data_IF_316770733448
#
_entry.id   IF_316770733448
#
_cell.length_a   1.000
_cell.length_b   1.000
_cell.length_c   1.000
_cell.angle_alpha   90.00
_cell.angle_beta   90.00
_cell.angle_gamma   90.00
#
_symmetry.space_group_name_H-M   'P 1'
#
loop_
_entity.id
_entity.type
_entity.pdbx_description
1 polymer ?
#
# COMPACT_ATOMS: atom_id res chain seq x y z
N UNK A 1 -4.35 1.09 -32.14
CA UNK A 1 -5.43 1.54 -30.92
C UNK A 1 -4.70 0.76 -29.60
N UNK A 2 -4.26 1.28 -28.77
CA UNK A 2 -4.30 1.21 -27.61
C UNK A 2 -4.95 0.22 -26.37
N UNK A 3 -4.65 -1.53 -26.29
CA UNK A 3 -5.88 -2.14 -25.80
C UNK A 3 -5.83 -1.14 -24.44
N UNK A 4 -6.79 -0.52 -24.05
CA UNK A 4 -7.37 0.01 -22.63
C UNK A 4 -6.99 -1.63 -21.63
N UNK A 5 -6.42 -0.95 -20.36
CA UNK A 5 -5.93 -1.44 -19.64
C UNK A 5 -6.83 -2.54 -19.18
N UNK A 6 -7.11 -3.84 -19.11
CA UNK A 6 -8.30 -4.25 -19.55
C UNK A 6 -9.21 -5.26 -18.59
N UNK A 7 -10.06 -4.17 -18.51
CA UNK A 7 -11.86 -4.04 -17.81
C UNK A 7 -12.10 -5.21 -16.66
N UNK A 8 -11.18 -4.97 -15.51
CA UNK A 8 -11.73 -5.33 -14.67
C UNK A 8 -11.98 -4.27 -13.70
N UNK A 9 -13.36 -4.15 -12.96
CA UNK A 9 -13.69 -2.82 -12.23
C UNK A 9 -12.88 -2.64 -10.86
N UNK A 10 -12.47 -1.81 -10.35
CA UNK A 10 -12.27 -1.50 -9.31
C UNK A 10 -12.40 -2.37 -8.48
N UNK A 11 -11.90 -3.32 -6.99
CA UNK A 11 -12.34 -4.07 -6.27
C UNK A 11 -13.33 -2.64 -5.41
N UNK A 12 -14.67 -2.86 -4.95
CA UNK A 12 -15.44 -2.13 -3.94
C UNK A 12 -14.30 -1.95 -3.26
N UNK A 13 -14.75 -1.22 -2.10
CA UNK A 13 -14.17 -0.77 -0.74
C UNK A 13 -13.92 -1.87 -0.06
N UNK A 14 -12.78 -2.49 0.39
CA UNK A 14 -12.70 -3.62 1.52
C UNK A 14 -11.37 -2.58 2.32
N UNK A 15 -11.55 -2.44 3.55
CA UNK A 15 -10.52 -1.59 4.31
C UNK A 15 -9.07 -2.41 4.79
N UNK A 16 -9.46 -4.08 4.61
CA UNK A 16 -8.27 -4.82 4.92
C UNK A 16 -7.50 -5.09 3.62
N UNK A 17 -8.65 -5.51 2.47
CA UNK A 17 -7.41 -5.78 1.35
C UNK A 17 -6.87 -4.36 0.76
N UNK A 18 -7.11 -3.01 0.94
CA UNK A 18 -6.54 -1.90 0.56
C UNK A 18 -5.38 -1.82 0.99
N UNK A 19 -5.63 -1.93 2.84
CA UNK A 19 -4.47 -1.64 3.72
C UNK A 19 -3.27 -2.15 3.66
N UNK A 20 -3.56 -3.93 2.80
CA UNK A 20 -2.58 -4.81 2.98
C UNK A 20 -1.73 -4.63 1.55
N UNK A 21 -2.44 -4.11 0.56
CA UNK A 21 -1.60 -3.52 -0.62
C UNK A 21 -1.05 -2.50 -0.08
N UNK A 22 -1.76 -1.10 0.28
CA UNK A 22 -0.87 -0.40 0.79
C UNK A 22 0.83 -0.75 1.77
N UNK A 23 0.00 -1.04 2.41
CA UNK A 23 1.20 -1.88 3.26
C UNK A 23 2.48 -2.99 2.70
N UNK A 24 2.02 -3.59 1.61
CA UNK A 24 3.07 -4.59 0.71
C UNK A 24 3.81 -3.57 -0.22
N UNK A 25 2.93 -2.11 -0.33
CA UNK A 25 3.79 -1.40 -1.67
C UNK A 25 4.81 -0.61 -0.78
N UNK A 26 4.65 0.00 0.14
CA UNK A 26 5.28 0.50 1.36
C UNK A 26 6.32 -0.59 1.53
N UNK A 27 5.99 -1.78 2.03
CA UNK A 27 7.54 -2.50 2.38
C UNK A 27 8.32 -2.52 1.38
N UNK A 28 7.70 -2.67 -0.24
CA UNK A 28 8.67 -2.95 -1.44
C UNK A 28 9.25 -1.72 -1.61
N UNK A 29 8.96 -0.49 -1.27
CA UNK A 29 9.73 0.66 -2.03
C UNK A 29 10.23 1.56 -0.53
N UNK A 30 10.39 1.13 0.63
CA UNK A 30 11.14 1.01 1.85
C UNK A 30 12.03 0.58 1.75
N UNK A 31 13.05 0.98 1.84
CA UNK A 31 13.96 1.00 2.03
C UNK A 31 14.93 0.17 0.46
N UNK A 32 14.75 0.30 -0.86
CA UNK A 32 15.33 -0.13 -2.03
C UNK A 32 15.65 1.05 -2.60
N UNK A 33 15.77 1.76 -1.98
CA UNK A 33 16.51 3.17 -2.65
C UNK A 33 18.08 3.10 -1.74
N UNK A 34 18.67 3.89 -2.18
CA UNK A 34 20.04 3.73 -1.23
C UNK A 34 20.40 4.47 -0.05
N UNK A 35 19.04 5.30 -0.03
CA UNK A 35 19.28 5.73 1.59
C UNK A 35 17.83 5.49 2.46
N UNK A 36 17.17 4.02 2.35
CA UNK A 36 16.22 3.62 3.63
C UNK A 36 14.20 4.19 3.47
N UNK A 37 14.62 5.01 1.79
CA UNK A 37 14.02 6.16 1.87
C UNK A 37 12.92 5.83 2.01
N UNK A 38 11.88 6.03 3.10
CA UNK A 38 10.24 6.47 3.30
C UNK A 38 9.13 6.45 2.27
N UNK A 39 8.20 5.97 2.18
CA UNK A 39 7.69 6.16 0.95
C UNK A 39 6.21 7.29 1.50
N UNK A 40 6.91 8.39 0.70
CA UNK A 40 5.69 9.24 0.77
C UNK A 40 4.24 8.64 0.12
N UNK A 41 3.30 10.05 1.11
CA UNK A 41 1.96 9.82 1.05
C UNK A 41 1.50 10.11 -0.68
N UNK A 42 1.99 11.28 -1.29
CA UNK A 42 1.91 10.72 -2.72
C UNK A 42 2.15 9.89 -3.62
N UNK A 43 2.97 9.17 -3.60
CA UNK A 43 3.61 7.98 -4.03
C UNK A 43 2.25 6.85 -3.69
N UNK A 44 2.03 6.59 -2.45
CA UNK A 44 0.99 5.45 -2.01
C UNK A 44 -0.31 5.63 -2.54
N UNK A 45 -1.07 7.49 -2.53
CA UNK A 45 -2.47 7.63 -3.17
C UNK A 45 -1.84 7.27 -4.74
N UNK A 46 -1.11 7.45 -5.20
CA UNK A 46 -0.85 7.22 -6.67
C UNK A 46 -0.77 5.56 -7.36
N UNK A 47 -0.22 4.46 -6.33
CA UNK A 47 -0.35 3.69 -6.06
C UNK A 47 -1.91 3.12 -6.03
N UNK A 48 -2.44 3.28 -5.03
CA UNK A 48 -3.98 3.15 -4.98
C UNK A 48 -4.89 3.77 -6.44
N UNK A 49 -4.39 4.77 -6.90
CA UNK A 49 -5.08 5.13 -8.31
C UNK A 49 -5.01 4.35 -9.34
N UNK A 50 -3.81 3.73 -9.42
CA UNK A 50 -3.10 2.97 -10.69
C UNK A 50 -3.80 1.60 -10.56
N UNK A 51 -3.58 0.96 -9.40
CA UNK A 51 -3.98 -0.84 -8.93
C UNK A 51 -5.28 -0.48 -8.36
N UNK A 52 -6.00 0.22 -7.74
CA UNK A 52 -7.32 0.45 -7.53
C UNK A 52 -7.82 1.28 -7.54
N UNK A 53 -8.68 1.76 -6.52
CA UNK A 53 -9.76 2.64 -6.92
C UNK A 53 -9.56 4.09 -6.34
N UNK A 54 -9.21 5.46 -7.00
CA UNK A 54 -8.61 6.54 -6.41
C UNK A 54 -9.30 7.23 -5.51
N UNK A 55 -10.69 7.08 -5.30
CA UNK A 55 -11.84 7.63 -4.35
C UNK A 55 -11.34 7.53 -2.79
N UNK A 56 -10.20 6.23 -2.82
CA UNK A 56 -10.41 5.10 -1.66
C UNK A 56 -9.00 5.22 -0.86
N UNK A 57 -7.75 6.46 -1.54
CA UNK A 57 -6.66 6.64 -1.51
C UNK A 57 -6.32 6.88 -0.53
N UNK A 58 -6.87 7.92 0.03
CA UNK A 58 -6.42 8.63 1.70
C UNK A 58 -7.31 7.90 2.74
N UNK A 59 -8.60 6.98 2.19
CA UNK A 59 -8.79 6.29 3.01
C UNK A 59 -8.09 4.90 3.29
N UNK A 60 -7.55 4.32 2.35
CA UNK A 60 -6.49 3.39 2.09
C UNK A 60 -5.60 3.34 3.18
N UNK A 61 -4.56 4.63 2.87
CA UNK A 61 -3.46 4.97 3.91
C UNK A 61 -4.33 4.88 5.50
N UNK A 62 -5.45 5.87 6.09
CA UNK A 62 -5.53 5.78 7.51
C UNK A 62 -5.73 4.16 7.41
N UNK A 63 -6.48 3.49 6.47
CA UNK A 63 -6.60 2.00 6.92
C UNK A 63 -5.55 1.36 7.49
N UNK A 64 -4.20 1.74 6.95
CA UNK A 64 -3.35 0.47 6.79
C UNK A 64 -2.33 0.89 8.29
N UNK A 65 -2.61 2.45 8.29
CA UNK A 65 -2.24 2.73 9.90
C UNK A 65 -3.03 2.46 10.83
N UNK A 66 -4.19 2.90 10.91
CA UNK A 66 -4.87 2.06 12.08
C UNK A 66 -5.38 0.59 12.45
N UNK A 67 -4.43 -0.52 11.19
CA UNK A 67 -4.25 -2.10 11.49
C UNK A 67 -2.96 -2.07 11.93
N UNK A 68 -2.37 -0.90 12.03
CA UNK A 68 -0.40 -1.32 12.27
C UNK A 68 0.64 -1.41 11.21
N UNK A 69 0.22 -1.49 10.18
CA UNK A 69 0.66 -2.50 8.96
C UNK A 69 1.59 -1.66 8.30
N UNK A 70 1.52 -0.17 8.71
CA UNK A 70 2.64 1.28 8.05
C UNK A 70 2.63 1.91 9.45
N UNK A 71 3.50 2.72 9.52
CA UNK A 71 3.29 4.02 10.52
C UNK A 71 4.11 5.06 9.42
N UNK A 72 3.85 6.43 10.17
CA UNK A 72 3.95 7.90 9.37
C UNK A 72 5.53 8.06 10.08
N UNK A 73 6.60 7.62 9.85
CA UNK A 73 7.93 7.69 10.07
C UNK A 73 8.44 9.27 10.43
N UNK A 74 8.14 10.27 9.25
CA UNK A 74 8.28 11.54 9.42
C UNK A 74 6.63 12.16 8.39
N UNK A 75 6.86 13.16 8.16
CA UNK A 75 5.82 13.88 7.98
C UNK A 75 5.40 13.36 6.51
N UNK A 76 4.26 13.44 6.02
CA UNK A 76 3.96 12.74 4.86
C UNK A 76 4.52 11.33 4.41
N UNK A 77 5.64 10.47 5.42
CA UNK A 77 6.38 9.36 4.75
C UNK A 77 5.98 8.64 5.54
N UNK A 78 5.78 7.62 4.90
CA UNK A 78 5.41 6.11 5.55
C UNK A 78 6.64 4.52 5.52
N UNK A 79 6.74 3.87 6.68
CA UNK A 79 7.24 2.79 6.57
C UNK A 79 6.28 1.35 6.99
N UNK A 80 7.22 0.52 6.99
CA UNK A 80 6.28 -0.74 7.29
C UNK A 80 6.61 -1.00 9.00
N UNK A 81 5.61 -1.30 9.61
CA UNK A 81 5.79 -1.49 11.12
C UNK A 81 6.34 -2.94 11.40
N UNK A 82 7.55 -3.02 12.31
CA UNK A 82 8.02 -3.60 12.60
C UNK A 82 6.71 -5.26 12.65
N UNK A 83 5.74 -5.12 13.22
CA UNK A 83 4.87 -6.17 13.49
C UNK A 83 4.24 -6.46 11.78
N UNK A 84 4.74 -6.03 11.06
CA UNK A 84 4.41 -6.41 9.36
C UNK A 84 5.01 -6.77 9.12
N UNK A 85 6.35 -5.98 9.56
CA UNK A 85 7.91 -6.99 8.26
C UNK A 85 7.95 -8.41 9.50
N UNK A 86 7.45 -8.17 10.82
CA UNK A 86 7.95 -9.74 11.56
C UNK A 86 6.96 -10.50 11.26
N UNK A 87 6.01 -10.31 10.97
CA UNK A 87 4.45 -11.29 10.91
C UNK A 87 4.49 -12.38 9.54
N UNK A 88 5.77 -12.48 9.01
CA UNK A 88 6.03 -13.42 7.88
C UNK A 88 4.79 -13.58 6.93
N UNK A 89 3.59 -12.70 6.60
CA UNK A 89 2.17 -12.60 6.24
C UNK A 89 2.37 -12.63 4.35
N UNK A 90 3.78 -13.08 4.08
CA UNK A 90 3.76 -13.61 2.84
C UNK A 90 3.61 -15.39 2.82
N UNK A 91 2.94 -15.95 3.41
CA UNK A 91 3.12 -17.34 3.64
C UNK A 91 1.62 -18.08 3.46
N UNK A 92 0.81 -16.96 2.87
CA UNK A 92 0.04 -17.46 2.19
C UNK A 92 -1.16 -17.06 1.23
N UNK A 93 -0.76 -17.39 0.28
CA UNK A 93 -1.26 -16.57 -0.99
C UNK A 93 -0.74 -17.72 -2.24
N UNK A 94 -1.02 -18.81 -1.99
CA UNK A 94 -1.31 -20.12 -2.78
C UNK A 94 -2.68 -20.68 -2.60
N UNK A 95 -3.52 -20.02 -2.74
CA UNK A 95 -4.59 -20.43 -3.46
C UNK A 95 -5.50 -19.72 -4.59
#
# INVERSE_FOLDING_TARGET
MSEPNSGRPAPAWDPDLYARRVATYVETNAGTEPEGTLVPRSGIRQFVAMGLDSRFADDAVEAAIERGFVEEVEPDRFGPTEAWTAGGTRGSLTE
#
